data_IF_089244782954
#
_entry.id   IF_089244782954
#
_cell.length_a   1.000
_cell.length_b   1.000
_cell.length_c   1.000
_cell.angle_alpha   90.00
_cell.angle_beta   90.00
_cell.angle_gamma   90.00
#
_symmetry.space_group_name_H-M   'P 1'
#
loop_
_entity.id
_entity.type
_entity.pdbx_description
1 polymer ?
#
# COMPACT_ATOMS: atom_id res chain seq x y z
N UNK A 1 3.32 72.98 9.39
CA UNK A 1 3.62 72.68 8.48
C UNK A 1 4.64 72.19 8.31
N UNK A 2 5.25 71.10 8.90
CA UNK A 2 6.33 69.93 9.14
C UNK A 2 6.44 68.53 8.89
N UNK A 3 5.99 67.89 7.76
CA UNK A 3 5.80 66.53 7.83
C UNK A 3 7.20 65.54 8.39
N UNK A 4 6.84 65.09 9.44
CA UNK A 4 8.22 64.04 10.14
C UNK A 4 7.40 62.55 9.25
N UNK A 5 8.49 62.56 7.97
CA UNK A 5 8.57 60.66 7.73
C UNK A 5 9.26 59.79 8.68
N UNK A 6 8.27 59.51 9.32
CA UNK A 6 9.20 58.08 10.54
C UNK A 6 9.03 56.60 9.33
N UNK A 7 10.52 56.58 8.80
CA UNK A 7 11.20 55.21 7.94
C UNK A 7 10.94 53.97 9.11
N UNK A 8 9.80 53.45 9.25
CA UNK A 8 9.68 51.93 10.05
C UNK A 8 10.25 50.77 9.27
N UNK A 9 11.53 50.73 9.61
CA UNK A 9 12.34 49.84 8.60
C UNK A 9 11.96 48.21 9.48
N UNK A 10 11.03 47.52 9.01
CA UNK A 10 10.79 46.10 9.23
C UNK A 10 11.79 45.48 8.90
N UNK A 11 13.06 44.70 10.16
CA UNK A 11 13.53 43.80 9.93
C UNK A 11 12.78 42.40 10.01
N UNK A 12 12.86 41.74 8.76
CA UNK A 12 12.05 40.31 8.59
C UNK A 12 13.32 39.15 9.27
N UNK A 13 13.62 38.82 9.86
CA UNK A 13 14.37 38.13 10.72
C UNK A 13 13.23 36.63 9.89
N UNK A 14 13.94 36.32 8.99
CA UNK A 14 13.68 34.86 8.34
C UNK A 14 13.63 33.50 9.37
N UNK A 15 12.71 33.12 10.11
CA UNK A 15 13.05 32.11 10.72
C UNK A 15 12.88 30.83 9.81
N UNK A 16 14.02 30.17 9.62
CA UNK A 16 14.24 28.80 8.53
C UNK A 16 13.78 27.94 9.56
N UNK A 17 12.25 27.29 9.28
CA UNK A 17 11.71 25.85 10.18
C UNK A 17 12.03 25.37 9.07
N UNK A 18 13.38 24.58 9.63
CA UNK A 18 13.75 23.01 9.82
C UNK A 18 12.66 22.68 9.84
N UNK A 19 12.08 21.81 8.90
CA UNK A 19 11.52 21.18 9.11
C UNK A 19 12.12 19.70 9.09
N UNK A 20 12.41 19.27 10.23
CA UNK A 20 13.01 17.85 10.57
C UNK A 20 11.88 16.91 10.05
N UNK A 21 12.08 16.03 8.73
CA UNK A 21 11.79 15.00 8.12
C UNK A 21 11.81 14.00 9.00
N UNK A 22 10.13 13.39 9.89
CA UNK A 22 9.88 13.07 10.51
C UNK A 22 10.00 11.72 9.29
N UNK A 23 10.48 10.87 10.84
CA UNK A 23 10.83 9.11 9.14
C UNK A 23 8.87 9.18 9.18
N UNK A 24 8.59 9.15 8.03
CA UNK A 24 7.43 8.96 7.25
C UNK A 24 6.48 7.54 8.07
N UNK A 25 5.63 7.46 8.72
CA UNK A 25 4.73 6.38 9.43
C UNK A 25 4.14 5.94 7.96
N UNK A 26 4.09 4.67 7.53
CA UNK A 26 3.77 3.48 6.86
C UNK A 26 2.11 4.05 7.21
N UNK A 27 1.32 4.81 5.95
CA UNK A 27 0.29 4.83 5.80
C UNK A 27 -0.49 4.14 5.06
N UNK A 28 -1.40 3.38 5.36
CA UNK A 28 -2.12 2.63 4.63
C UNK A 28 -2.79 3.08 2.90
N UNK A 29 -3.77 4.23 3.73
CA UNK A 29 -4.50 4.54 2.61
C UNK A 29 -3.80 5.62 1.73
N UNK A 30 -2.27 6.49 1.56
CA UNK A 30 -1.23 6.83 1.26
C UNK A 30 -1.19 5.57 -0.05
N UNK A 31 -0.79 4.25 0.77
CA UNK A 31 -0.20 3.10 -0.28
C UNK A 31 -1.42 2.55 -0.89
N UNK A 32 -2.37 2.49 -0.62
CA UNK A 32 -3.68 2.34 -1.66
C UNK A 32 -3.58 3.51 -2.75
N UNK A 33 -3.68 4.44 -2.13
CA UNK A 33 -3.57 5.83 -3.42
C UNK A 33 -2.71 5.56 -4.19
N UNK A 34 -1.39 5.42 -4.08
CA UNK A 34 -0.10 5.10 -4.79
C UNK A 34 -0.56 3.68 -5.61
N UNK A 35 -0.72 2.98 -5.22
CA UNK A 35 -1.33 1.88 -6.12
C UNK A 35 -1.95 1.50 -7.03
N UNK A 36 -3.35 2.42 -6.71
CA UNK A 36 -4.15 2.77 -7.73
C UNK A 36 -4.27 3.68 -8.62
N UNK A 37 -2.89 4.85 -8.24
CA UNK A 37 -2.64 5.50 -9.62
C UNK A 37 -1.48 4.85 -10.42
N UNK A 38 -0.73 4.20 -9.65
CA UNK A 38 0.26 3.60 -10.51
C UNK A 38 -0.62 1.97 -11.61
N UNK A 39 -1.57 1.64 -11.24
CA UNK A 39 -2.36 0.37 -11.64
C UNK A 39 -3.17 1.17 -13.33
N UNK A 40 -3.64 2.22 -12.39
CA UNK A 40 -4.19 3.09 -13.82
C UNK A 40 -3.41 4.00 -14.93
N UNK A 41 -2.28 3.94 -14.61
CA UNK A 41 -1.11 4.75 -15.56
C UNK A 41 -0.71 3.55 -16.03
N UNK A 42 -0.21 2.38 -15.68
CA UNK A 42 0.31 1.65 -16.41
C UNK A 42 -0.55 0.15 -16.81
N UNK A 43 -1.89 0.16 -16.60
CA UNK A 43 -2.56 -0.40 -17.11
C UNK A 43 -3.37 0.90 -18.27
N UNK A 44 -3.11 1.63 -18.66
CA UNK A 44 -4.06 2.93 -19.17
C UNK A 44 -5.46 2.45 -19.38
N UNK A 45 -6.09 2.37 -17.60
CA UNK A 45 -7.66 2.69 -17.52
C UNK A 45 -7.77 4.16 -17.66
N UNK A 46 -9.16 4.36 -18.34
CA UNK A 46 -10.13 5.17 -18.47
C UNK A 46 -10.64 5.58 -17.15
N UNK A 47 -10.57 6.47 -17.00
CA UNK A 47 -11.47 7.83 -15.90
C UNK A 47 -13.11 6.36 -15.49
N UNK A 48 -13.98 6.04 -16.53
CA UNK A 48 -15.04 5.16 -16.43
C UNK A 48 -14.67 3.84 -16.13
N UNK A 49 -13.39 3.26 -16.53
CA UNK A 49 -12.85 2.32 -16.11
C UNK A 49 -12.76 1.76 -14.67
N UNK A 50 -11.67 2.96 -14.47
CA UNK A 50 -11.02 2.98 -13.20
C UNK A 50 -12.24 3.26 -12.13
N UNK A 51 -13.29 4.14 -12.31
CA UNK A 51 -14.81 4.22 -11.64
C UNK A 51 -15.14 3.10 -11.48
N UNK A 52 -15.29 2.39 -12.26
CA UNK A 52 -15.69 0.90 -12.19
C UNK A 52 -14.83 -0.09 -11.33
N UNK A 53 -13.81 -0.39 -11.67
CA UNK A 53 -13.06 -1.27 -11.36
C UNK A 53 -12.53 -1.48 -9.81
N UNK A 54 -11.81 -0.06 -9.82
CA UNK A 54 -11.49 0.20 -7.69
C UNK A 54 -12.42 -0.17 -7.04
N UNK A 55 -13.67 0.15 -6.98
CA UNK A 55 -14.90 -0.62 -5.83
C UNK A 55 -14.73 -1.75 -5.72
N UNK A 56 -14.46 -2.93 -6.85
CA UNK A 56 -14.50 -4.58 -6.50
C UNK A 56 -12.65 -4.27 -6.13
N UNK A 57 -11.58 -4.09 -6.80
CA UNK A 57 -10.67 -4.10 -6.41
C UNK A 57 -10.59 -3.45 -4.78
N UNK A 58 -10.90 -2.85 -4.16
CA UNK A 58 -11.00 -2.64 -2.56
C UNK A 58 -11.66 -3.60 -1.75
N UNK A 59 -12.87 -4.09 -2.42
CA UNK A 59 -13.53 -5.08 -1.60
C UNK A 59 -12.64 -6.50 -1.87
N UNK A 60 -12.20 -6.75 -2.70
CA UNK A 60 -11.34 -7.87 -2.68
C UNK A 60 -10.26 -7.70 -1.67
N UNK A 61 -9.21 -6.91 -1.68
CA UNK A 61 -8.55 -6.55 -0.77
C UNK A 61 -8.70 -6.37 0.70
N UNK A 62 -10.06 -5.94 0.94
CA UNK A 62 -10.50 -6.27 2.09
C UNK A 62 -10.67 -7.59 2.63
N UNK A 63 -11.53 -8.55 1.92
CA UNK A 63 -11.71 -9.23 2.27
C UNK A 63 -10.31 -10.54 2.47
N UNK A 64 -9.25 -10.42 1.47
CA UNK A 64 -8.26 -10.60 1.67
C UNK A 64 -7.35 -10.62 3.29
N UNK A 65 -7.55 -9.18 3.54
CA UNK A 65 -7.13 -8.80 4.77
C UNK A 65 -7.59 -9.38 6.09
N UNK A 66 -9.03 -9.90 5.96
CA UNK A 66 -10.03 -10.08 7.09
C UNK A 66 -9.55 -11.58 7.46
N UNK A 67 -9.21 -12.41 6.48
CA UNK A 67 -8.01 -13.85 6.09
C UNK A 67 -7.43 -13.37 6.84
N UNK A 68 -6.37 -13.01 6.14
CA UNK A 68 -4.91 -12.55 6.69
C UNK A 68 -4.91 -11.91 8.00
N UNK A 69 -5.73 -11.86 8.56
CA UNK A 69 -6.12 -10.80 10.30
C UNK A 69 -5.88 -12.26 10.90
N UNK A 70 -7.09 -13.23 10.16
CA UNK A 70 -7.38 -14.47 11.33
C UNK A 70 -6.34 -15.12 11.56
N UNK A 71 -5.19 -15.59 10.33
CA UNK A 71 -3.87 -16.31 10.65
C UNK A 71 -3.06 -15.25 11.81
N UNK A 72 -2.84 -14.22 11.00
CA UNK A 72 -1.98 -13.54 11.86
C UNK A 72 -1.73 -13.63 13.72
N UNK A 73 -3.09 -13.72 13.80
CA UNK A 73 -3.36 -13.73 15.46
C UNK A 73 -2.70 -15.25 16.12
N UNK A 74 -3.21 -16.41 15.18
CA UNK A 74 -2.63 -17.70 15.71
C UNK A 74 -1.46 -18.02 15.30
N UNK A 75 -0.45 -17.01 14.41
CA UNK A 75 0.46 -18.14 14.41
C UNK A 75 1.99 -16.93 15.31
N UNK A 76 1.90 -16.46 16.22
CA UNK A 76 2.65 -15.39 16.63
C UNK A 76 3.71 -16.26 17.39
N UNK A 77 3.54 -17.46 18.11
CA UNK A 77 4.50 -18.35 18.61
C UNK A 77 4.89 -19.56 18.04
N UNK A 78 5.95 -20.37 18.04
CA UNK A 78 5.73 -21.60 17.49
C UNK A 78 5.67 -22.39 18.60
N UNK A 79 4.71 -23.65 18.69
CA UNK A 79 4.34 -24.18 19.80
C UNK A 79 5.37 -25.44 20.01
N UNK A 80 4.99 -25.78 20.78
CA UNK A 80 6.49 -27.00 21.14
C UNK A 80 6.12 -28.18 20.88
N UNK A 81 4.66 -28.76 20.24
CA UNK A 81 4.38 -29.74 19.81
C UNK A 81 4.40 -30.25 18.71
N UNK A 82 4.84 -31.24 18.00
CA UNK A 82 4.73 -31.21 16.44
C UNK A 82 2.93 -31.44 15.84
N UNK A 83 1.93 -32.07 16.87
CA UNK A 83 1.09 -31.89 16.54
C UNK A 83 0.11 -30.72 16.35
N UNK A 84 0.25 -29.63 17.12
CA UNK A 84 -0.01 -28.61 16.69
C UNK A 84 0.96 -27.25 15.68
N UNK A 85 2.06 -27.91 15.18
CA UNK A 85 2.54 -27.52 14.05
C UNK A 85 2.16 -27.82 12.83
N UNK A 86 1.52 -29.26 12.95
CA UNK A 86 1.37 -29.60 12.13
C UNK A 86 0.11 -29.16 11.13
N UNK A 87 -0.92 -28.78 12.74
CA UNK A 87 -2.21 -28.32 12.18
C UNK A 87 -2.21 -26.74 11.52
N UNK A 88 -1.06 -25.88 12.14
CA UNK A 88 -1.01 -24.81 11.95
C UNK A 88 -0.43 -24.71 10.58
N UNK A 89 0.48 -25.59 9.88
CA UNK A 89 0.92 -25.88 8.75
C UNK A 89 -0.63 -26.00 7.53
N UNK A 90 -1.52 -27.44 8.22
CA UNK A 90 -2.44 -27.60 7.27
C UNK A 90 -3.62 -25.80 7.68
N UNK A 91 -3.64 -25.13 8.62
CA UNK A 91 -4.16 -24.15 8.51
C UNK A 91 -3.81 -22.81 7.49
N UNK A 92 -2.72 -22.80 7.35
CA UNK A 92 -2.03 -21.65 6.48
C UNK A 92 -2.40 -22.71 5.42
N UNK A 93 -1.87 -23.16 4.88
CA UNK A 93 -2.54 -23.91 3.01
C UNK A 93 -4.12 -23.42 3.00
N UNK A 94 -4.97 -23.77 4.01
CA UNK A 94 -6.35 -23.51 4.28
C UNK A 94 -6.64 -22.14 3.24
N UNK A 95 -5.70 -20.77 4.59
CA UNK A 95 -6.01 -19.88 4.52
C UNK A 95 -5.34 -19.07 2.65
N UNK A 96 -4.29 -20.08 2.35
CA UNK A 96 -4.04 -19.58 1.38
C UNK A 96 -4.82 -20.17 -0.41
N UNK A 97 -5.65 -21.25 0.02
CA UNK A 97 -6.44 -21.89 -0.86
C UNK A 97 -7.39 -20.76 -0.31
N UNK A 98 -8.02 -20.37 0.61
CA UNK A 98 -8.86 -19.20 0.96
C UNK A 98 -8.76 -18.20 -0.02
N UNK A 99 -7.68 -17.79 -0.21
CA UNK A 99 -7.15 -16.57 -0.52
C UNK A 99 -7.17 -16.49 -2.20
N UNK A 100 -6.99 -17.69 -2.76
CA UNK A 100 -7.03 -17.76 -4.27
C UNK A 100 -8.50 -17.93 -4.57
N UNK A 101 -9.58 -18.47 -3.86
CA UNK A 101 -10.69 -18.29 -3.90
C UNK A 101 -11.37 -16.93 -4.05
N UNK A 102 -10.71 -15.99 -3.66
CA UNK A 102 -11.15 -14.92 -3.44
C UNK A 102 -10.79 -13.76 -4.55
N UNK A 103 -9.54 -14.11 -4.72
CA UNK A 103 -8.69 -13.46 -6.34
C UNK A 103 -9.77 -14.16 -7.24
N UNK A 104 -10.08 -15.44 -7.51
CA UNK A 104 -10.62 -15.84 -8.87
C UNK A 104 -11.92 -15.62 -8.81
N UNK A 105 -12.55 -15.06 -7.69
CA UNK A 105 -14.10 -14.70 -7.71
C UNK A 105 -14.20 -13.61 -7.66
N UNK A 106 -12.99 -12.66 -7.86
CA UNK A 106 -12.64 -10.89 -7.96
C UNK A 106 -12.28 -10.91 -9.62
N UNK A 107 -11.51 -11.50 -9.86
CA UNK A 107 -11.14 -11.84 -11.31
C UNK A 107 -12.23 -11.95 -12.55
N UNK A 108 -12.90 -12.89 -12.08
CA UNK A 108 -14.11 -13.24 -12.83
C UNK A 108 -15.14 -11.83 -12.61
N UNK A 109 -15.09 -10.95 -11.37
CA UNK A 109 -16.17 -9.51 -11.62
C UNK A 109 -15.17 -8.71 -12.21
N UNK A 110 -14.01 -8.33 -12.62
CA UNK A 110 -12.91 -7.82 -13.21
C UNK A 110 -13.57 -8.02 -14.45
N UNK A 111 -13.65 -9.03 -15.46
CA UNK A 111 -13.90 -9.59 -16.50
C UNK A 111 -15.62 -8.44 -16.56
N UNK A 112 -15.84 -8.22 -15.78
CA UNK A 112 -17.75 -7.68 -16.16
C UNK A 112 -17.57 -5.87 -16.47
N UNK A 113 -16.27 -5.77 -16.32
CA UNK A 113 -15.89 -4.06 -16.11
C UNK A 113 -15.25 -3.92 -16.83
N UNK A 114 -13.78 -4.44 -17.21
CA UNK A 114 -12.82 -4.32 -18.05
C UNK A 114 -12.49 -5.23 -19.06
N UNK A 115 -11.94 -5.08 -20.44
CA UNK A 115 -11.70 -6.21 -20.94
C UNK A 115 -10.54 -7.58 -20.39
N UNK A 116 -10.81 -8.54 -21.00
CA UNK A 116 -9.53 -9.35 -20.65
C UNK A 116 -8.26 -9.00 -20.33
N UNK A 117 -7.68 -8.15 -21.74
CA UNK A 117 -6.55 -7.65 -22.09
C UNK A 117 -5.88 -6.62 -21.02
N UNK A 118 -7.28 -5.89 -20.37
CA UNK A 118 -7.05 -4.72 -19.48
C UNK A 118 -7.21 -5.34 -18.14
N UNK A 119 -7.77 -6.08 -17.57
CA UNK A 119 -7.62 -7.00 -16.36
C UNK A 119 -6.28 -7.84 -16.48
N UNK A 120 -5.34 -8.58 -17.53
CA UNK A 120 -3.95 -8.56 -17.39
C UNK A 120 -2.95 -7.65 -17.31
N UNK A 121 -3.37 -6.36 -17.87
CA UNK A 121 -2.54 -5.28 -17.87
C UNK A 121 -2.40 -4.73 -16.22
N UNK A 122 -3.68 -4.63 -15.52
CA UNK A 122 -3.97 -4.41 -14.07
C UNK A 122 -3.05 -5.73 -13.19
N UNK A 123 -3.00 -6.95 -13.35
CA UNK A 123 -2.69 -7.87 -12.47
C UNK A 123 -1.34 -7.55 -12.50
N UNK A 124 -0.57 -7.46 -13.84
CA UNK A 124 0.70 -6.97 -14.02
C UNK A 124 1.51 -5.54 -13.18
N UNK A 125 0.51 -4.88 -13.34
CA UNK A 125 0.95 -3.53 -13.05
C UNK A 125 0.71 -3.48 -11.50
N UNK A 126 -0.17 -4.33 -10.59
CA UNK A 126 0.29 -4.96 -9.00
C UNK A 126 0.91 -5.33 -8.90
N UNK A 127 1.44 -6.42 -9.55
CA UNK A 127 2.86 -7.28 -9.17
C UNK A 127 4.26 -6.15 -9.28
N UNK A 128 4.36 -5.45 -10.69
CA UNK A 128 5.43 -4.60 -10.67
C UNK A 128 4.97 -3.18 -9.41
N UNK A 129 4.36 -2.95 -9.06
CA UNK A 129 3.73 -1.91 -7.70
C UNK A 129 4.68 -2.71 -6.86
N UNK A 130 4.18 -3.75 -6.54
CA UNK A 130 3.99 -4.59 -5.27
C UNK A 130 5.99 -4.82 -5.43
N UNK A 131 6.78 -4.76 -6.47
CA UNK A 131 8.07 -5.05 -6.66
C UNK A 131 9.21 -4.13 -5.87
N UNK A 132 8.22 -2.79 -6.63
CA UNK A 132 8.91 -1.20 -6.49
C UNK A 132 9.13 -1.25 -4.82
N UNK A 133 7.42 -1.28 -4.12
CA UNK A 133 7.59 -0.82 -3.11
C UNK A 133 8.40 -1.81 -1.96
N UNK A 134 8.67 -3.00 -2.41
CA UNK A 134 9.26 -3.57 -1.56
C UNK A 134 10.54 -3.67 -1.90
N UNK A 135 11.47 -3.15 -2.67
CA UNK A 135 12.69 -2.80 -3.59
C UNK A 135 13.13 -1.75 -2.42
N UNK A 136 12.34 -0.59 -2.23
CA UNK A 136 12.41 0.76 -1.54
C UNK A 136 12.26 0.92 -0.22
N UNK A 137 11.30 -0.52 0.46
CA UNK A 137 11.12 -0.04 1.67
C UNK A 137 12.88 -0.93 2.10
N UNK A 138 13.49 -1.86 1.74
CA UNK A 138 15.00 -2.56 1.31
C UNK A 138 15.58 -1.36 1.75
N UNK A 139 15.66 -0.81 0.70
CA UNK A 139 16.59 0.37 0.60
C UNK A 139 16.67 1.41 1.55
N UNK A 140 14.96 2.02 2.01
CA UNK A 140 15.24 2.88 3.19
C UNK A 140 15.57 1.86 4.80
N UNK A 141 15.17 0.76 5.01
CA UNK A 141 15.95 -0.13 6.07
C UNK A 141 17.63 -0.25 6.35
N UNK A 142 18.27 -0.49 5.13
CA UNK A 142 19.73 -0.25 4.91
C UNK A 142 20.42 1.11 5.35
N UNK A 143 19.66 2.50 4.79
CA UNK A 143 20.10 3.32 5.23
C UNK A 143 19.44 4.03 6.95
N UNK A 144 19.33 3.57 7.20
CA UNK A 144 18.70 3.39 8.74
C UNK A 144 19.27 2.90 9.30
N UNK A 145 20.08 1.50 8.91
CA UNK A 145 20.79 0.92 9.78
C UNK A 145 22.40 1.85 9.37
N UNK A 146 22.65 2.01 8.38
CA UNK A 146 23.49 2.83 8.42
C UNK A 146 24.19 3.78 9.30
N UNK A 147 23.07 4.42 9.48
CA UNK A 147 23.25 5.80 10.13
C UNK A 147 23.28 5.90 11.49
N UNK A 148 22.95 4.48 12.00
CA UNK A 148 23.13 4.05 13.92
C UNK A 148 24.41 3.67 13.84
N UNK A 149 25.20 3.48 13.28
CA UNK A 149 26.45 3.03 13.31
C UNK A 149 27.41 4.19 13.29
#
# INVERSE_FOLDING_TARGET
MKKVLISMMFLLAGVSVCQADEPQKFSPEKFQAEMEQFITKEAGLTADEAAKFFPLYREMQQKQRAVFGKMRQEGRVKPTDDATCKKLVQKRDEVELELKKIQQTYHNKFFTVLSPSKVFDVLRAEEKFHRYAFRDMGKNFRQNHSRQK
#
